data_IF_541951155235
#
_entry.id   IF_541951155235
#
_cell.length_a   1.000
_cell.length_b   1.000
_cell.length_c   1.000
_cell.angle_alpha   90.00
_cell.angle_beta   90.00
_cell.angle_gamma   90.00
#
_symmetry.space_group_name_H-M   'P 1'
#
loop_
_entity.id
_entity.type
_entity.pdbx_description
1 polymer ?
#
# COMPACT_ATOMS: atom_id res chain seq x y z
N UNK A 1 -14.04 43.43 26.94
CA UNK A 1 -12.70 43.06 25.91
C UNK A 1 -12.54 43.46 25.36
N UNK A 2 -10.99 44.18 25.82
CA UNK A 2 -10.16 44.92 24.89
C UNK A 2 -9.19 44.80 23.75
N UNK A 3 -9.49 45.89 22.66
CA UNK A 3 -8.57 45.19 21.26
C UNK A 3 -7.24 44.80 21.11
N UNK A 4 -6.88 44.99 22.55
CA UNK A 4 -5.69 43.83 22.91
C UNK A 4 -5.74 42.74 22.90
N UNK A 5 -6.87 42.01 23.94
CA UNK A 5 -7.12 40.28 24.34
C UNK A 5 -7.39 40.18 23.08
N UNK A 6 -8.31 40.55 21.89
CA UNK A 6 -8.98 40.03 20.08
C UNK A 6 -7.88 39.41 19.78
N UNK A 7 -6.56 40.42 19.44
CA UNK A 7 -5.77 40.23 18.81
C UNK A 7 -4.71 39.57 19.46
N UNK A 8 -4.29 38.95 20.96
CA UNK A 8 -3.93 37.60 21.65
C UNK A 8 -4.83 36.23 21.06
N UNK A 9 -5.90 36.34 21.63
CA UNK A 9 -6.77 35.39 21.20
C UNK A 9 -6.45 34.63 20.07
N UNK A 10 -7.49 35.67 18.88
CA UNK A 10 -6.88 35.02 17.34
C UNK A 10 -5.33 34.26 17.53
N UNK A 11 -4.24 35.46 17.83
CA UNK A 11 -2.97 34.12 17.69
C UNK A 11 -3.13 33.25 18.27
N UNK A 12 -3.51 32.51 19.25
CA UNK A 12 -3.26 31.39 19.74
C UNK A 12 -4.61 30.52 19.29
N UNK A 13 -5.31 31.54 18.70
CA UNK A 13 -6.86 30.74 18.22
C UNK A 13 -6.24 29.88 16.88
N UNK A 14 -4.91 30.99 16.31
CA UNK A 14 -4.82 30.63 14.63
C UNK A 14 -3.14 29.58 14.74
N UNK A 15 -2.51 29.41 15.44
CA UNK A 15 -1.79 28.27 16.00
C UNK A 15 -2.03 27.50 16.53
N UNK A 16 -3.37 27.00 17.00
CA UNK A 16 -3.93 25.47 17.67
C UNK A 16 -4.68 25.19 16.39
N UNK A 17 -5.47 25.98 15.46
CA UNK A 17 -5.89 25.65 14.51
C UNK A 17 -5.18 25.19 13.61
N UNK A 18 -3.67 25.53 13.50
CA UNK A 18 -2.62 25.22 12.31
C UNK A 18 -1.92 23.66 12.32
N UNK A 19 -2.46 23.58 13.65
CA UNK A 19 -1.25 22.28 14.56
C UNK A 19 -2.26 21.18 14.46
N UNK A 20 -3.67 21.20 14.94
CA UNK A 20 -4.91 20.27 14.40
C UNK A 20 -5.03 20.39 12.92
N UNK A 21 -5.12 21.09 12.02
CA UNK A 21 -4.83 21.08 10.69
C UNK A 21 -3.60 20.40 10.05
N UNK A 22 -2.96 20.49 10.62
CA UNK A 22 -1.50 19.49 10.19
C UNK A 22 -1.89 18.02 10.55
N UNK A 23 -2.21 17.79 11.67
CA UNK A 23 -2.04 16.69 12.74
C UNK A 23 -2.56 15.87 11.58
N UNK A 24 -4.25 16.00 11.26
CA UNK A 24 -5.63 15.71 10.27
C UNK A 24 -4.60 15.31 8.99
N UNK A 25 -3.96 16.21 8.10
CA UNK A 25 -2.95 15.79 7.50
C UNK A 25 -2.16 15.03 7.80
N UNK A 26 -1.17 14.56 8.41
CA UNK A 26 -0.52 13.89 8.62
C UNK A 26 -1.18 12.26 8.71
N UNK A 27 -2.21 12.36 9.88
CA UNK A 27 -2.67 11.16 10.19
C UNK A 27 -3.30 11.04 8.79
N UNK A 28 -4.17 11.52 7.77
CA UNK A 28 -4.53 11.23 6.76
C UNK A 28 -4.26 10.70 5.59
N UNK A 29 -3.10 11.13 5.35
CA UNK A 29 -1.53 10.03 4.46
C UNK A 29 -1.08 9.09 5.09
N UNK A 30 -1.45 8.51 6.38
CA UNK A 30 -0.72 7.25 6.86
C UNK A 30 -1.90 6.18 6.83
N UNK A 31 -3.42 6.54 6.94
CA UNK A 31 -4.37 5.82 7.00
C UNK A 31 -4.61 5.84 5.50
N UNK A 32 -4.78 6.47 4.61
CA UNK A 32 -4.92 6.07 3.42
C UNK A 32 -4.35 5.45 2.11
N UNK A 33 -2.79 5.44 2.77
CA UNK A 33 -1.96 4.90 2.11
C UNK A 33 -1.77 3.17 2.19
N UNK A 34 -1.56 2.92 3.76
CA UNK A 34 -1.30 1.79 3.97
C UNK A 34 -2.27 0.87 3.57
N UNK A 35 -3.83 0.82 3.94
CA UNK A 35 -4.93 -0.14 3.44
C UNK A 35 -5.27 -0.43 2.43
N UNK A 36 -5.09 0.50 0.97
CA UNK A 36 -5.07 -0.01 -0.28
C UNK A 36 -3.47 -0.60 -0.86
N UNK A 37 -2.66 -0.10 -0.08
CA UNK A 37 -1.26 -1.22 -0.88
C UNK A 37 -1.29 -2.43 -0.08
N UNK A 38 -1.94 -2.75 1.11
CA UNK A 38 -2.15 -4.04 1.51
C UNK A 38 -3.07 -4.73 1.09
N UNK A 39 -4.02 -4.63 0.76
CA UNK A 39 -5.38 -5.35 -0.37
C UNK A 39 -4.35 -5.31 -1.27
N UNK A 40 -4.18 -4.62 -2.26
CA UNK A 40 -3.54 -4.67 -3.58
C UNK A 40 -1.80 -5.92 -3.50
N UNK A 41 -1.44 -5.86 -2.83
CA UNK A 41 -0.54 -6.53 -2.56
C UNK A 41 -1.17 -8.06 -2.17
N UNK A 42 -1.93 -8.34 -1.55
CA UNK A 42 -2.58 -9.67 -1.13
C UNK A 42 -3.09 -9.98 -2.79
N UNK A 43 -3.76 -9.16 -3.01
CA UNK A 43 -4.40 -9.46 -4.48
C UNK A 43 -3.00 -10.05 -5.56
N UNK A 44 -2.39 -9.45 -5.35
CA UNK A 44 -1.32 -9.09 -6.80
C UNK A 44 -0.25 -10.93 -6.11
N UNK A 45 -0.06 -10.90 -4.78
CA UNK A 45 0.59 -12.15 -4.20
C UNK A 45 -0.41 -13.44 -4.96
N UNK A 46 -1.54 -13.63 -4.62
CA UNK A 46 -2.18 -14.82 -5.17
C UNK A 46 -2.45 -14.76 -6.71
N UNK A 47 -2.19 -14.16 -7.77
CA UNK A 47 -2.35 -13.76 -9.08
C UNK A 47 -1.09 -14.24 -9.88
N UNK A 48 -0.19 -13.08 -9.05
CA UNK A 48 1.52 -13.31 -8.75
C UNK A 48 2.12 -13.09 -8.29
N UNK A 49 2.47 -14.11 -7.05
CA UNK A 49 3.15 -14.29 -5.94
C UNK A 49 4.89 -13.58 -6.40
N UNK A 50 5.76 -13.85 -7.25
CA UNK A 50 6.94 -13.45 -7.37
C UNK A 50 7.27 -11.81 -7.95
N UNK A 51 5.82 -11.20 -7.95
CA UNK A 51 6.13 -9.80 -8.28
C UNK A 51 5.00 -9.11 -6.82
N UNK A 52 4.43 -9.49 -6.25
CA UNK A 52 4.19 -9.09 -5.03
C UNK A 52 5.05 -9.47 -3.99
N UNK A 53 6.00 -10.26 -4.08
CA UNK A 53 7.01 -10.54 -3.46
C UNK A 53 8.31 -9.22 -3.88
N UNK A 54 8.70 -9.00 -4.87
CA UNK A 54 9.43 -7.78 -5.46
C UNK A 54 8.90 -6.32 -5.28
N UNK A 55 7.44 -6.02 -5.39
CA UNK A 55 6.87 -4.84 -5.19
C UNK A 55 6.97 -4.63 -3.07
N UNK A 56 6.59 -5.53 -2.51
CA UNK A 56 6.78 -5.89 -1.32
C UNK A 56 8.45 -5.47 -0.65
N UNK A 57 9.18 -6.72 -1.12
CA UNK A 57 10.32 -6.29 0.07
C UNK A 57 11.58 -5.07 -0.98
N UNK A 58 11.08 -4.98 -2.52
CA UNK A 58 11.70 -3.77 -3.46
C UNK A 58 13.31 -4.69 -3.36
N UNK A 59 13.43 -5.82 -3.13
CA UNK A 59 14.67 -6.02 -4.25
C UNK A 59 14.45 -7.91 -3.86
N UNK A 60 15.43 -8.54 -4.73
CA UNK A 60 15.27 -10.17 -5.35
C UNK A 60 15.61 -10.52 -4.46
N UNK A 61 15.06 -11.42 -3.17
CA UNK A 61 15.84 -11.45 -2.40
C UNK A 61 15.52 -13.54 -2.59
N UNK A 62 15.72 -14.36 -1.74
CA UNK A 62 15.35 -15.87 -1.94
C UNK A 62 13.84 -16.45 -2.05
N UNK A 63 13.03 -15.51 -0.84
CA UNK A 63 11.70 -15.25 -0.97
C UNK A 63 11.20 -15.15 -2.63
N UNK A 64 11.90 -14.17 -3.39
CA UNK A 64 11.62 -14.04 -4.50
C UNK A 64 11.92 -15.21 -5.01
N UNK A 65 13.27 -15.56 -5.31
CA UNK A 65 13.10 -16.85 -5.92
C UNK A 65 12.19 -18.22 -5.74
N UNK A 66 11.98 -18.05 -4.55
CA UNK A 66 11.37 -19.63 -4.00
C UNK A 66 9.51 -19.33 -4.22
N UNK A 67 9.64 -17.78 -4.67
CA UNK A 67 8.09 -17.64 -5.27
C UNK A 67 7.48 -17.94 -6.26
N UNK A 68 8.91 -17.60 -7.15
CA UNK A 68 8.88 -17.60 -8.27
C UNK A 68 8.98 -19.02 -8.85
N UNK A 69 9.83 -20.26 -8.57
CA UNK A 69 10.15 -21.03 -8.23
C UNK A 69 8.34 -22.53 -7.90
N UNK A 70 7.76 -21.71 -6.92
CA UNK A 70 6.29 -22.74 -7.08
C UNK A 70 5.26 -21.92 -7.62
N UNK A 71 5.26 -20.67 -8.23
CA UNK A 71 4.27 -20.12 -9.23
C UNK A 71 4.94 -21.07 -10.62
N UNK A 72 6.13 -20.99 -11.02
CA UNK A 72 6.41 -22.08 -12.40
C UNK A 72 5.66 -23.58 -12.08
N UNK A 73 6.45 -24.51 -10.58
CA UNK A 73 6.16 -25.64 -11.02
C UNK A 73 4.40 -25.87 -11.28
N UNK A 74 3.79 -25.09 -10.25
CA UNK A 74 2.41 -25.30 -10.53
C UNK A 74 1.29 -24.38 -11.37
N UNK A 75 1.94 -23.57 -11.84
CA UNK A 75 1.22 -22.52 -12.93
C UNK A 75 1.81 -23.44 -14.36
N UNK A 76 2.82 -23.88 -14.92
CA UNK A 76 3.24 -24.47 -16.20
C UNK A 76 2.50 -25.35 -16.33
N UNK A 77 1.96 -26.55 -15.66
CA UNK A 77 1.28 -27.36 -15.96
C UNK A 77 0.13 -27.26 -16.16
N UNK A 78 -0.84 -26.02 -15.41
CA UNK A 78 -2.01 -25.87 -15.47
C UNK A 78 -2.18 -25.25 -16.82
N UNK A 79 -1.39 -23.85 -17.84
CA UNK A 79 -1.00 -23.54 -18.69
C UNK A 79 -1.34 -24.73 -19.70
N UNK A 80 -0.31 -25.55 -19.80
CA UNK A 80 0.05 -26.56 -20.93
C UNK A 80 -1.52 -27.19 -20.52
N UNK A 81 -2.15 -27.82 -19.73
CA UNK A 81 -3.48 -28.66 -19.99
C UNK A 81 -4.39 -27.99 -20.92
N UNK A 82 -4.29 -26.62 -19.90
CA UNK A 82 -5.33 -25.59 -20.37
C UNK A 82 -5.31 -25.75 -22.33
N UNK A 83 -4.31 -25.13 -22.55
CA UNK A 83 -3.84 -25.21 -23.77
C UNK A 83 -4.29 -26.44 -24.68
N UNK A 84 -3.82 -27.55 -24.13
CA UNK A 84 -3.93 -28.83 -24.61
C UNK A 84 -5.67 -28.81 -24.71
N UNK A 85 -6.38 -28.64 -23.78
CA UNK A 85 -7.90 -28.55 -24.04
C UNK A 85 -8.64 -27.78 -25.12
N UNK A 86 -8.26 -26.74 -24.77
CA UNK A 86 -7.92 -25.40 -26.12
C UNK A 86 -8.13 -26.33 -27.22
N UNK A 87 -6.98 -26.11 -27.58
CA UNK A 87 -6.84 -26.38 -28.96
C UNK A 87 -6.53 -27.71 -29.51
N UNK A 88 -6.77 -28.66 -28.32
CA UNK A 88 -6.10 -30.26 -28.64
C UNK A 88 -7.72 -31.52 -28.83
#
# INVERSE_FOLDING_TARGET
MSRAERRALKRHQKTQLKEKLAEIKAQRQRGQAAETSTVLLIILAVLLPPVAVLVHQGEVNDKFWISLLLTLLFWIPGVIYALITIFG
#
